data_IF_162372465702
#
_entry.id   IF_162372465702
#
_cell.length_a   1.000
_cell.length_b   1.000
_cell.length_c   1.000
_cell.angle_alpha   90.00
_cell.angle_beta   90.00
_cell.angle_gamma   90.00
#
_symmetry.space_group_name_H-M   'P 1'
#
loop_
_entity.id
_entity.type
_entity.pdbx_description
1 polymer ?
#
# COMPACT_ATOMS: atom_id res chain seq x y z
N UNK A 1 11.68 -7.88 7.61
CA UNK A 1 11.45 -6.32 8.43
C UNK A 1 11.27 -5.64 7.09
N UNK A 2 12.00 -5.10 6.42
CA UNK A 2 12.03 -3.80 5.32
C UNK A 2 10.91 -4.38 4.51
N UNK A 3 10.47 -5.64 3.98
CA UNK A 3 9.72 -5.95 3.31
C UNK A 3 8.28 -5.81 4.14
N UNK A 4 8.01 -5.65 5.61
CA UNK A 4 6.84 -5.74 5.94
C UNK A 4 6.44 -4.11 6.09
N UNK A 5 7.56 -2.64 6.34
CA UNK A 5 7.49 -1.84 6.04
C UNK A 5 6.79 -1.53 4.57
N UNK A 6 7.36 -1.85 3.45
CA UNK A 6 7.20 -1.73 2.42
C UNK A 6 5.95 -2.57 1.81
N UNK A 7 5.56 -3.45 2.13
CA UNK A 7 3.65 -3.69 1.70
C UNK A 7 3.19 -2.76 2.88
N UNK A 8 3.05 -2.74 4.26
CA UNK A 8 2.55 -1.82 4.48
C UNK A 8 1.51 -0.75 4.30
N UNK A 9 3.52 -0.13 3.25
CA UNK A 9 3.01 1.44 2.69
C UNK A 9 2.51 1.64 1.33
N UNK A 10 2.30 0.03 0.84
CA UNK A 10 1.86 -0.13 -0.53
C UNK A 10 0.35 -0.35 -0.16
N UNK A 11 -0.05 -1.26 0.67
CA UNK A 11 -1.57 -1.13 1.22
C UNK A 11 -2.09 -0.05 1.69
N UNK A 12 -1.19 0.98 2.61
CA UNK A 12 -1.96 2.56 2.63
C UNK A 12 -2.30 3.07 1.19
N UNK A 13 -1.69 2.45 0.16
CA UNK A 13 -2.22 3.07 -1.16
C UNK A 13 -1.32 4.48 -1.33
N UNK A 14 -0.13 4.64 -0.36
CA UNK A 14 0.61 6.14 -0.68
C UNK A 14 1.73 6.00 -1.59
N UNK A 15 2.29 4.79 -2.09
CA UNK A 15 3.34 4.75 -2.88
C UNK A 15 2.97 4.46 -4.63
N UNK A 16 3.57 5.18 -5.11
CA UNK A 16 4.17 5.24 -6.50
C UNK A 16 4.89 5.36 -7.16
N UNK A 17 5.58 4.58 -8.25
CA UNK A 17 7.05 4.53 -9.25
C UNK A 17 6.48 5.49 -10.06
N UNK A 18 7.55 6.42 -10.16
CA UNK A 18 8.23 7.15 -11.33
C UNK A 18 9.32 6.57 -12.37
N UNK A 19 9.42 5.89 -13.50
CA UNK A 19 10.54 5.83 -13.34
C UNK A 19 11.42 4.78 -13.04
N UNK A 20 12.38 5.11 -12.42
CA UNK A 20 13.35 4.05 -11.58
C UNK A 20 13.08 4.52 -10.29
N UNK A 21 12.12 6.05 -9.66
CA UNK A 21 11.84 6.13 -7.96
C UNK A 21 10.62 5.69 -7.79
N UNK A 22 11.23 5.39 -6.56
CA UNK A 22 9.63 5.27 -5.65
C UNK A 22 9.37 6.54 -4.91
N UNK A 23 8.12 7.00 -4.92
CA UNK A 23 7.75 8.13 -4.14
C UNK A 23 6.38 7.47 -3.31
N UNK A 24 6.60 7.98 -1.88
CA UNK A 24 5.31 8.57 -0.95
C UNK A 24 5.08 9.53 -0.91
N UNK A 25 3.72 10.12 -0.91
CA UNK A 25 3.31 11.29 -0.91
C UNK A 25 4.47 12.16 -1.30
N UNK A 26 4.62 12.09 -2.47
CA UNK A 26 5.58 12.98 -3.41
C UNK A 26 6.87 13.29 -2.54
N UNK A 27 7.10 12.62 -1.87
CA UNK A 27 8.67 12.39 -1.36
C UNK A 27 9.24 11.11 -1.68
N UNK A 28 10.33 11.14 -2.18
CA UNK A 28 11.15 9.55 -2.08
C UNK A 28 11.23 8.95 -1.28
N UNK A 29 11.00 7.75 -1.34
CA UNK A 29 11.33 6.62 -0.10
C UNK A 29 12.49 6.20 0.01
N UNK A 30 12.70 6.05 1.02
CA UNK A 30 14.56 5.55 1.44
C UNK A 30 14.14 4.56 0.85
N UNK A 31 16.13 4.45 0.18
CA UNK A 31 16.73 3.60 -0.72
C UNK A 31 16.31 2.27 -0.72
N UNK A 32 16.81 1.73 0.69
CA UNK A 32 16.20 0.31 1.54
C UNK A 32 14.83 0.00 1.15
N UNK A 33 13.77 1.39 1.26
CA UNK A 33 12.17 0.74 1.26
C UNK A 33 12.41 0.19 -0.66
N UNK A 34 12.84 0.94 -1.42
CA UNK A 34 12.88 1.08 -2.81
C UNK A 34 13.48 0.09 -3.43
N UNK A 35 14.66 -0.43 -2.27
CA UNK A 35 15.26 -1.72 -2.94
C UNK A 35 13.72 -2.98 -2.63
N UNK A 36 13.71 -3.05 -1.92
CA UNK A 36 12.34 -3.75 -1.16
C UNK A 36 11.32 -3.80 -2.08
N UNK A 37 10.54 -2.84 -2.29
CA UNK A 37 9.49 -2.57 -3.04
C UNK A 37 9.99 -2.87 -4.85
N UNK A 38 10.93 -3.36 -5.06
CA UNK A 38 11.70 -3.28 -6.71
C UNK A 38 11.68 -4.95 -6.43
N UNK A 39 12.44 -5.39 -4.89
CA UNK A 39 12.09 -7.18 -4.59
C UNK A 39 10.85 -7.60 -5.14
N UNK A 40 9.57 -6.65 -4.17
CA UNK A 40 8.57 -7.29 -4.15
C UNK A 40 7.40 -7.20 -5.59
N UNK A 41 7.66 -6.12 -6.46
CA UNK A 41 7.71 -5.99 -7.72
C UNK A 41 7.82 -7.15 -8.70
N UNK A 42 9.20 -7.39 -8.82
CA UNK A 42 9.70 -8.78 -9.19
C UNK A 42 9.17 -9.87 -8.89
N UNK A 43 9.00 -10.11 -7.78
CA UNK A 43 8.19 -11.14 -6.94
C UNK A 43 6.85 -11.60 -7.04
N UNK A 44 6.37 -10.72 -7.37
CA UNK A 44 4.73 -10.48 -8.04
C UNK A 44 3.98 -10.04 -6.42
N UNK A 45 4.33 -9.72 -5.33
CA UNK A 45 3.91 -9.65 -4.61
C UNK A 45 3.17 -8.00 -4.44
N UNK A 46 3.54 -6.86 -5.43
CA UNK A 46 3.38 -5.71 -5.55
C UNK A 46 3.35 -5.66 -7.06
N UNK A 47 2.18 -4.94 -7.55
CA UNK A 47 1.68 -4.95 -8.98
C UNK A 47 1.98 -3.45 -9.39
N UNK A 48 1.78 -2.26 -10.38
CA UNK A 48 1.83 -1.28 -11.09
C UNK A 48 0.32 -1.13 -11.14
N UNK A 49 -0.57 -0.53 -11.02
CA UNK A 49 -0.87 -0.01 -11.41
C UNK A 49 -1.34 1.40 -12.41
N UNK A 50 -2.43 1.09 -13.91
CA UNK A 50 -2.37 2.19 -14.66
C UNK A 50 -1.41 3.71 -14.64
N UNK A 51 -0.25 3.92 -15.41
CA UNK A 51 0.01 5.11 -15.58
C UNK A 51 -1.05 5.87 -15.96
N UNK A 52 -1.89 6.82 -14.98
CA UNK A 52 -2.12 8.17 -15.68
C UNK A 52 -0.87 8.76 -16.01
N UNK A 53 -0.45 9.35 -17.61
CA UNK A 53 0.45 9.96 -18.07
C UNK A 53 0.29 11.74 -17.62
N UNK A 54 1.43 11.83 -17.20
CA UNK A 54 1.33 13.43 -16.13
C UNK A 54 2.55 13.92 -17.04
N UNK A 55 2.00 15.19 -17.96
CA UNK A 55 2.62 15.54 -18.91
C UNK A 55 3.89 16.44 -18.23
N UNK A 56 4.10 16.80 -16.76
CA UNK A 56 5.07 17.33 -16.34
C UNK A 56 5.83 16.31 -15.67
N UNK A 57 5.65 14.85 -14.95
CA UNK A 57 6.38 14.27 -14.16
C UNK A 57 6.53 12.92 -14.90
N UNK A 58 5.54 12.91 -15.95
CA UNK A 58 6.16 11.01 -16.89
C UNK A 58 5.01 10.23 -16.19
N UNK A 59 4.67 8.51 -16.36
CA UNK A 59 4.13 7.86 -16.11
C UNK A 59 4.51 7.34 -14.53
N UNK A 60 3.37 8.09 -14.14
CA UNK A 60 3.40 7.75 -12.71
C UNK A 60 2.31 6.69 -12.66
N UNK A 61 2.45 5.44 -11.68
CA UNK A 61 2.38 3.91 -11.56
C UNK A 61 2.17 3.81 -10.54
N UNK A 62 0.47 3.84 -9.84
CA UNK A 62 0.42 3.30 -8.53
C UNK A 62 0.90 1.95 -7.84
N UNK A 63 1.16 1.93 -6.69
CA UNK A 63 1.62 0.73 -6.81
C UNK A 63 0.28 -0.03 -5.84
N UNK A 64 -0.06 -1.23 -6.18
CA UNK A 64 -0.74 -1.92 -5.07
C UNK A 64 -0.55 -3.57 -4.86
N UNK A 65 -1.34 -4.08 -3.93
CA UNK A 65 -0.59 -5.33 -3.46
C UNK A 65 -1.60 -6.10 -4.35
N UNK A 66 -0.72 -7.53 -4.58
CA UNK A 66 -1.84 -8.36 -5.08
C UNK A 66 -2.00 -9.28 -4.14
N UNK A 67 -3.34 -10.51 -4.71
CA UNK A 67 -3.66 -11.39 -3.69
C UNK A 67 -2.71 -11.79 -2.68
N UNK A 68 -1.83 -12.02 -3.13
CA UNK A 68 -0.30 -12.69 -3.18
C UNK A 68 -0.01 -12.42 -2.10
N UNK A 69 0.83 -10.55 -2.34
CA UNK A 69 1.23 -9.80 -1.46
C UNK A 69 0.05 -9.40 0.10
N UNK A 70 -0.84 -9.42 -0.70
CA UNK A 70 -1.83 -9.32 0.45
C UNK A 70 -1.78 -11.09 1.83
N UNK A 71 -1.98 -11.22 1.47
CA UNK A 71 -1.31 -12.98 1.78
C UNK A 71 -0.41 -12.72 2.83
N UNK A 72 0.94 -12.62 2.09
CA UNK A 72 1.83 -12.50 2.89
C UNK A 72 2.23 -11.43 3.76
N UNK A 73 1.53 -10.11 3.43
CA UNK A 73 0.97 -9.06 4.26
C UNK A 73 0.76 -9.46 5.68
N UNK A 74 -0.38 -9.57 5.71
CA UNK A 74 -1.07 -10.47 6.55
C UNK A 74 -0.47 -11.44 7.84
N UNK A 75 0.32 -12.80 7.26
CA UNK A 75 1.29 -13.53 7.53
C UNK A 75 2.50 -12.98 8.35
N UNK A 76 2.77 -11.93 7.89
CA UNK A 76 3.89 -10.92 8.17
C UNK A 76 3.66 -10.68 9.78
N UNK A 77 2.18 -9.58 9.36
CA UNK A 77 1.94 -8.91 10.42
C UNK A 77 1.38 -10.12 11.65
N UNK A 78 0.94 -10.91 11.46
CA UNK A 78 0.76 -12.05 12.73
C UNK A 78 1.85 -12.41 13.24
N UNK A 79 3.07 -12.53 12.41
CA UNK A 79 4.60 -12.56 13.22
C UNK A 79 4.94 -11.53 14.18
N UNK A 80 4.53 -10.23 13.78
CA UNK A 80 4.83 -9.31 14.50
C UNK A 80 3.80 -9.18 15.83
N UNK A 81 2.56 -9.37 15.83
CA UNK A 81 1.64 -9.50 16.63
C UNK A 81 2.46 -10.74 17.73
N UNK A 82 2.86 -11.38 17.34
CA UNK A 82 3.51 -12.55 18.53
C UNK A 82 4.82 -11.94 19.19
N UNK A 83 5.63 -10.61 18.88
CA UNK A 83 6.64 -10.44 19.73
C UNK A 83 6.05 -10.05 21.08
N UNK A 84 6.49 -10.28 22.14
CA UNK A 84 6.40 -9.32 23.02
C UNK A 84 6.93 -8.00 23.39
N UNK A 85 5.61 -6.49 23.10
CA UNK A 85 6.09 -5.94 23.27
C UNK A 85 5.08 -4.93 21.65
N UNK A 86 4.56 -5.39 20.72
CA UNK A 86 3.50 -4.80 20.14
C UNK A 86 2.05 -4.34 20.39
N UNK A 87 1.83 -4.63 21.57
CA UNK A 87 0.53 -4.05 22.27
C UNK A 87 0.09 -3.00 22.03
N UNK A 88 0.97 -1.66 21.15
CA UNK A 88 0.52 -0.64 21.12
C UNK A 88 0.43 -0.35 19.46
N UNK A 89 0.63 -1.15 18.07
CA UNK A 89 0.67 -0.60 17.05
C UNK A 89 -0.40 -2.01 16.52
N UNK A 90 -1.57 -1.71 15.77
CA UNK A 90 -2.24 -2.69 15.22
C UNK A 90 -1.80 -2.50 13.85
N UNK A 91 -0.94 -3.66 14.00
CA UNK A 91 0.01 -3.75 12.19
C UNK A 91 -1.02 -4.07 11.17
N UNK A 92 -1.95 -4.57 11.76
CA UNK A 92 -3.13 -5.10 10.33
C UNK A 92 -4.07 -4.57 10.02
N UNK A 93 -4.20 -3.30 10.25
CA UNK A 93 -5.28 -2.51 10.19
C UNK A 93 -6.07 -2.69 8.92
N UNK A 94 -7.04 -3.21 8.95
CA UNK A 94 -7.62 -4.20 8.34
C UNK A 94 -8.04 -3.18 7.14
N UNK A 95 -7.61 -3.47 5.94
CA UNK A 95 -8.07 -2.93 4.29
C UNK A 95 -9.70 -3.37 4.15
N UNK A 96 -10.57 -2.96 5.35
CA UNK A 96 -11.77 -2.76 5.18
C UNK A 96 -11.92 -1.89 4.25
N UNK A 97 -12.11 -2.93 3.05
CA UNK A 97 -13.47 -1.94 1.80
C UNK A 97 -13.77 -1.53 2.60
N UNK A 98 -14.08 0.07 2.72
CA UNK A 98 -14.66 0.95 2.83
C UNK A 98 -15.93 0.99 1.34
N UNK A 99 -16.78 -0.03 1.49
CA UNK A 99 -17.60 -0.01 0.46
C UNK A 99 -18.36 1.67 1.27
N UNK A 100 -18.47 2.56 -0.21
CA UNK A 100 -18.86 3.34 -0.03
C UNK A 100 -20.44 3.91 0.27
N UNK A 101 -20.49 4.17 1.82
CA UNK A 101 -22.00 4.58 2.25
C UNK A 101 -22.71 4.94 1.30
N UNK A 102 -23.71 4.70 0.75
CA UNK A 102 -24.51 5.22 -0.53
C UNK A 102 -25.35 6.80 0.35
N UNK A 103 -24.53 7.69 0.38
CA UNK A 103 -25.11 9.11 0.30
C UNK A 103 -25.76 9.27 -0.67
N UNK A 104 -27.80 9.21 -0.10
CA UNK A 104 -27.97 9.85 -0.89
C UNK A 104 -30.00 9.54 -0.74
N UNK A 105 -29.76 10.21 0.32
CA UNK A 105 -31.52 10.62 1.16
C UNK A 105 -31.96 11.05 1.65
N UNK A 106 -31.80 12.91 1.91
CA UNK A 106 -32.34 13.40 2.55
C UNK A 106 -33.82 14.10 1.88
N UNK A 107 -34.68 13.62 3.16
CA UNK A 107 -35.84 14.74 3.38
C UNK A 107 -37.26 14.49 3.24
N UNK A 108 -38.39 14.58 3.73
CA UNK A 108 -39.74 15.50 3.86
C UNK A 108 -40.63 14.43 4.05
N UNK A 109 -41.28 14.22 5.07
CA UNK A 109 -43.01 14.52 5.32
C UNK A 109 -43.67 13.90 4.83
N UNK A 110 -44.79 12.79 5.25
CA UNK A 110 -46.00 12.90 5.10
C UNK A 110 -46.90 12.44 6.22
#
# INVERSE_FOLDING_TARGET
MYEWIALRRVGDGGVAKVGDRWLESDHQVPDYVADALTGLLAGGLVMLVDPEPDPNLGAVARAALTNVGADRYEGLCQQVLLLPGAQFIDPCRRFVDEDPDPVGGTALTG
#
